data_IF_734981847600
#
_entry.id   IF_734981847600
#
_cell.length_a   1.000
_cell.length_b   1.000
_cell.length_c   1.000
_cell.angle_alpha   90.00
_cell.angle_beta   90.00
_cell.angle_gamma   90.00
#
_symmetry.space_group_name_H-M   'P 1'
#
loop_
_entity.id
_entity.type
_entity.pdbx_description
1 polymer ?
#
# COMPACT_ATOMS: atom_id res chain seq x y z
N UNK A 1 -5.45 22.44 23.66
CA UNK A 1 -4.52 22.42 22.94
C UNK A 1 -4.77 20.65 22.27
N UNK A 2 -4.25 20.65 21.35
CA UNK A 2 -5.20 19.30 20.82
C UNK A 2 -3.66 18.05 21.52
N UNK A 3 -4.34 16.90 21.59
CA UNK A 3 -3.45 15.54 21.94
C UNK A 3 -2.67 15.74 20.24
N UNK A 4 -1.00 15.18 20.60
CA UNK A 4 -0.30 14.50 19.59
C UNK A 4 0.05 13.36 19.67
N UNK A 5 0.14 12.86 18.40
CA UNK A 5 0.79 11.45 18.13
C UNK A 5 1.87 11.88 17.84
N UNK A 6 2.70 10.52 18.45
CA UNK A 6 4.36 10.25 17.89
C UNK A 6 4.17 8.92 17.38
N UNK A 7 5.03 9.30 16.16
CA UNK A 7 4.83 8.31 15.31
C UNK A 7 6.75 7.60 14.73
N UNK A 8 7.07 6.79 15.42
CA UNK A 8 8.28 6.09 15.61
C UNK A 8 8.47 6.09 13.91
N UNK A 9 9.72 6.53 13.10
CA UNK A 9 9.98 6.18 12.18
C UNK A 9 11.15 5.28 11.94
N UNK A 10 11.18 4.38 11.42
CA UNK A 10 11.40 2.77 11.23
C UNK A 10 13.28 3.43 10.11
N UNK A 11 14.18 3.17 11.00
CA UNK A 11 15.59 2.99 10.68
C UNK A 11 15.48 3.07 8.81
N UNK A 12 14.79 1.58 8.46
CA UNK A 12 14.60 0.97 7.15
C UNK A 12 12.86 0.39 7.42
N UNK A 13 12.94 0.20 5.68
CA UNK A 13 11.57 0.01 5.47
C UNK A 13 12.01 -1.46 4.40
N UNK A 14 11.35 -2.59 4.57
CA UNK A 14 11.60 -3.57 3.65
C UNK A 14 10.10 -3.17 2.63
N UNK A 15 10.36 -3.68 1.47
CA UNK A 15 9.46 -3.97 -0.16
C UNK A 15 9.08 -5.47 -0.28
N UNK A 16 8.78 -6.62 -0.52
CA UNK A 16 8.63 -7.61 -1.29
C UNK A 16 7.74 -7.81 -2.05
N UNK A 17 8.36 -8.35 -3.41
CA UNK A 17 7.26 -8.77 -4.80
C UNK A 17 7.69 -10.41 -4.82
N UNK A 18 7.35 -11.12 -4.99
CA UNK A 18 6.77 -12.50 -5.35
C UNK A 18 6.24 -12.82 -6.87
N UNK A 19 7.61 -13.06 -7.15
CA UNK A 19 6.92 -13.34 -9.13
C UNK A 19 6.65 -14.74 -9.05
N UNK A 20 5.70 -15.42 -9.01
CA UNK A 20 5.56 -17.00 -9.17
C UNK A 20 5.40 -17.38 -10.50
N UNK A 21 6.15 -18.47 -11.37
CA UNK A 21 6.78 -18.68 -12.51
C UNK A 21 7.28 -20.19 -12.57
N UNK A 22 6.75 -21.03 -13.42
CA UNK A 22 7.19 -22.30 -14.00
C UNK A 22 9.19 -22.33 -14.39
N UNK A 23 9.49 -21.02 -14.54
CA UNK A 23 10.96 -21.04 -14.69
C UNK A 23 11.95 -20.94 -13.79
N UNK A 24 12.56 -22.05 -13.47
CA UNK A 24 13.55 -22.05 -11.88
C UNK A 24 14.64 -21.48 -11.72
N UNK A 25 15.17 -20.54 -12.54
CA UNK A 25 16.14 -19.57 -12.47
C UNK A 25 15.89 -18.46 -12.76
N UNK A 26 16.13 -17.15 -12.04
CA UNK A 26 15.95 -15.92 -12.51
C UNK A 26 16.79 -15.17 -13.34
N UNK A 27 17.29 -14.90 -14.41
CA UNK A 27 17.45 -14.09 -15.05
C UNK A 27 19.22 -13.41 -14.52
N UNK A 28 20.24 -14.23 -14.71
CA UNK A 28 21.43 -13.43 -14.02
C UNK A 28 21.17 -11.90 -14.18
N UNK A 29 21.92 -10.74 -13.03
CA UNK A 29 21.46 -9.57 -12.63
C UNK A 29 21.98 -8.73 -14.14
N UNK A 30 22.75 -9.14 -14.85
CA UNK A 30 23.15 -8.40 -15.79
C UNK A 30 22.69 -8.33 -17.03
N UNK A 31 22.13 -9.69 -17.67
CA UNK A 31 20.68 -9.88 -18.53
C UNK A 31 19.19 -9.00 -17.78
N UNK A 32 18.81 -8.50 -16.90
CA UNK A 32 17.82 -8.10 -15.66
C UNK A 32 17.75 -6.57 -15.80
N UNK A 33 19.44 -6.00 -15.72
CA UNK A 33 19.75 -4.77 -15.72
C UNK A 33 19.60 -4.28 -17.49
N UNK A 34 20.06 -5.23 -18.40
CA UNK A 34 19.64 -4.71 -19.82
C UNK A 34 18.82 -4.86 -20.30
N UNK A 35 17.44 -5.47 -19.88
CA UNK A 35 16.09 -5.84 -20.19
C UNK A 35 15.29 -4.50 -19.12
N UNK A 36 15.71 -3.67 -18.30
CA UNK A 36 14.89 -2.68 -17.79
C UNK A 36 14.84 -1.36 -18.93
N UNK A 37 13.51 -0.76 -18.39
CA UNK A 37 13.46 0.14 -19.84
C UNK A 37 14.40 1.38 -19.60
N UNK A 38 14.01 2.57 -20.79
CA UNK A 38 15.05 3.79 -19.92
C UNK A 38 14.21 4.73 -19.27
N UNK A 39 14.73 5.37 -19.04
CA UNK A 39 14.09 6.57 -17.83
C UNK A 39 14.32 6.60 -16.62
N UNK A 40 13.94 7.66 -15.60
CA UNK A 40 14.64 8.15 -14.22
C UNK A 40 14.38 7.23 -13.27
N UNK A 41 13.32 5.96 -13.33
CA UNK A 41 12.65 4.63 -12.84
C UNK A 41 14.16 3.56 -12.95
N UNK A 42 14.27 3.64 -14.14
CA UNK A 42 14.90 2.64 -14.69
C UNK A 42 16.41 2.80 -14.33
N UNK A 43 17.35 3.85 -14.28
CA UNK A 43 18.52 4.28 -13.34
C UNK A 43 18.22 4.02 -11.85
N UNK A 44 17.23 4.34 -11.07
CA UNK A 44 17.90 3.37 -9.93
C UNK A 44 17.56 2.53 -9.60
N UNK A 45 16.39 1.52 -10.57
CA UNK A 45 16.63 0.17 -10.37
C UNK A 45 17.92 -0.35 -10.82
N UNK A 46 18.38 0.28 -12.18
CA UNK A 46 20.11 -0.42 -12.12
C UNK A 46 20.34 -0.20 -10.88
N UNK A 47 20.71 1.11 -10.46
CA UNK A 47 21.63 0.92 -9.31
C UNK A 47 21.45 0.31 -8.20
N UNK A 48 19.90 -0.04 -7.62
CA UNK A 48 19.70 -1.19 -6.84
C UNK A 48 20.17 -2.38 -6.90
N UNK A 49 19.97 -2.58 -8.44
CA UNK A 49 20.81 -4.14 -8.74
C UNK A 49 22.02 -4.03 -8.87
N UNK A 50 22.68 -3.46 -8.60
CA UNK A 50 24.00 -3.39 -7.99
C UNK A 50 24.76 -3.17 -6.85
N UNK A 51 23.82 -3.12 -5.75
CA UNK A 51 23.54 -2.69 -4.67
C UNK A 51 22.78 -4.03 -3.52
N UNK A 52 23.34 -3.85 -2.07
CA UNK A 52 22.90 -4.93 -1.11
C UNK A 52 21.67 -4.89 -1.38
N UNK A 53 21.07 -3.43 -0.95
CA UNK A 53 19.64 -2.79 -0.49
C UNK A 53 18.63 -3.37 -1.76
N UNK A 54 18.69 -4.18 -2.84
CA UNK A 54 17.49 -5.36 -3.52
C UNK A 54 18.39 -6.12 -3.83
N UNK A 55 17.89 -7.03 -3.30
CA UNK A 55 18.49 -8.85 -3.90
C UNK A 55 17.33 -9.30 -4.84
N UNK A 56 17.77 -10.44 -5.26
CA UNK A 56 16.49 -11.46 -6.35
C UNK A 56 16.91 -12.83 -5.71
N UNK A 57 16.08 -13.55 -5.46
CA UNK A 57 16.12 -14.73 -4.51
C UNK A 57 15.34 -15.47 -5.57
N UNK A 58 15.39 -17.02 -5.47
CA UNK A 58 14.55 -17.88 -6.15
C UNK A 58 14.68 -18.84 -5.06
N UNK A 59 13.68 -20.00 -5.16
CA UNK A 59 13.25 -21.49 -4.73
C UNK A 59 12.21 -21.82 -5.24
N UNK A 60 11.99 -23.10 -4.96
CA UNK A 60 11.10 -23.91 -5.44
C UNK A 60 9.62 -23.49 -5.05
N UNK A 61 8.53 -23.80 -5.42
CA UNK A 61 7.29 -23.10 -4.53
C UNK A 61 7.22 -24.13 -3.67
N UNK A 62 7.11 -25.04 -3.76
CA UNK A 62 7.17 -26.36 -2.12
C UNK A 62 7.97 -25.80 -1.04
N UNK A 63 8.90 -25.45 -1.42
CA UNK A 63 9.99 -25.02 -0.29
C UNK A 63 9.99 -23.69 -0.12
N UNK A 64 8.78 -22.69 -0.83
CA UNK A 64 9.05 -21.30 -0.66
C UNK A 64 8.20 -20.75 1.07
N UNK A 65 8.92 -19.88 1.29
CA UNK A 65 8.29 -19.47 2.80
C UNK A 65 7.47 -18.53 3.06
N UNK A 66 6.93 -18.21 1.25
CA UNK A 66 5.53 -17.25 1.60
C UNK A 66 4.49 -18.29 0.94
N UNK A 67 4.85 -19.37 1.19
CA UNK A 67 3.27 -20.02 1.02
C UNK A 67 2.24 -20.28 1.60
N UNK A 68 2.59 -19.85 3.21
CA UNK A 68 0.89 -19.40 3.78
C UNK A 68 0.72 -17.85 3.72
N UNK A 69 1.77 -16.99 3.40
CA UNK A 69 0.99 -15.65 3.29
C UNK A 69 0.45 -15.30 1.87
N UNK A 70 0.63 -16.36 0.77
CA UNK A 70 0.08 -16.42 -0.44
C UNK A 70 -1.46 -17.04 -0.19
N UNK A 71 -1.82 -17.59 0.72
CA UNK A 71 -3.20 -18.32 1.28
C UNK A 71 -3.74 -17.09 1.83
N UNK A 72 -3.24 -15.93 2.10
CA UNK A 72 -3.64 -14.68 3.15
C UNK A 72 -4.27 -13.55 1.80
N UNK A 73 -3.18 -13.79 0.75
CA UNK A 73 -3.70 -12.52 -0.20
C UNK A 73 -4.99 -12.32 -0.66
N UNK A 74 -5.24 -10.97 -1.06
CA UNK A 74 -6.98 -10.69 -1.22
C UNK A 74 -6.59 -10.85 -2.91
N UNK A 75 -7.65 -10.80 -3.80
CA UNK A 75 -7.24 -10.57 -5.16
C UNK A 75 -9.21 -11.55 -5.72
N UNK A 76 -8.65 -11.85 -6.94
CA UNK A 76 -9.47 -13.15 -7.60
C UNK A 76 -9.08 -14.18 -7.54
N UNK A 77 -9.92 -15.19 -7.14
CA UNK A 77 -9.56 -16.44 -6.85
C UNK A 77 -8.98 -17.31 -7.91
N UNK A 78 -9.11 -16.33 -9.60
CA UNK A 78 -7.94 -17.02 -10.80
C UNK A 78 -6.42 -16.65 -11.04
N UNK A 79 -6.23 -15.03 -10.49
CA UNK A 79 -4.81 -15.00 -10.04
C UNK A 79 -4.60 -15.90 -8.72
N UNK A 80 -5.46 -16.02 -7.65
CA UNK A 80 -4.59 -16.71 -6.56
C UNK A 80 -4.39 -17.84 -6.65
N UNK A 81 -4.92 -18.60 -7.92
CA UNK A 81 -4.70 -20.08 -8.21
C UNK A 81 -3.20 -20.37 -8.60
N UNK A 82 -3.39 -19.46 -10.05
CA UNK A 82 -2.04 -19.53 -10.84
C UNK A 82 -1.23 -18.89 -10.05
N UNK A 83 -0.97 -17.98 -8.90
CA UNK A 83 -0.01 -17.72 -8.03
C UNK A 83 0.51 -18.66 -6.95
N UNK A 84 -0.61 -19.68 -6.73
CA UNK A 84 -0.54 -21.07 -5.76
C UNK A 84 0.02 -21.92 -6.62
N UNK A 85 -0.13 -22.49 -7.98
CA UNK A 85 0.33 -23.59 -8.66
C UNK A 85 1.43 -23.33 -9.77
N UNK A 86 1.97 -22.29 -9.34
CA UNK A 86 3.24 -21.84 -9.84
C UNK A 86 4.80 -23.13 -9.60
N UNK A 87 5.81 -23.70 -10.15
CA UNK A 87 6.56 -24.29 -9.98
C UNK A 87 7.63 -23.87 -8.80
N UNK A 88 7.88 -22.31 -9.38
CA UNK A 88 8.82 -22.03 -8.27
C UNK A 88 8.28 -20.20 -8.05
N UNK A 89 9.49 -19.80 -7.09
CA UNK A 89 9.33 -18.79 -6.24
C UNK A 89 9.89 -17.63 -6.97
N UNK A 90 10.46 -16.48 -7.78
CA UNK A 90 11.40 -15.18 -7.15
C UNK A 90 10.89 -14.35 -6.31
N UNK A 91 12.01 -13.79 -5.51
CA UNK A 91 11.22 -12.33 -4.35
C UNK A 91 12.43 -11.81 -4.66
N UNK A 92 12.03 -10.39 -4.95
CA UNK A 92 12.64 -9.29 -5.32
C UNK A 92 11.87 -8.82 -4.00
N UNK A 93 13.72 -8.52 -3.08
CA UNK A 93 13.37 -7.79 -1.83
C UNK A 93 14.25 -6.59 -1.83
N UNK A 94 13.55 -5.40 -1.61
CA UNK A 94 14.10 -3.77 -1.29
C UNK A 94 14.04 -3.78 0.07
N UNK A 95 15.31 -3.08 0.34
CA UNK A 95 15.31 -2.40 1.84
C UNK A 95 15.86 -1.13 1.31
N UNK A 96 14.92 -0.04 2.27
CA UNK A 96 15.01 1.49 2.08
C UNK A 96 15.00 2.43 3.24
N UNK A 97 15.29 3.54 3.78
CA UNK A 97 15.17 4.36 4.55
C UNK A 97 14.02 4.77 3.91
N UNK A 98 12.80 5.67 5.05
CA UNK A 98 11.85 6.22 4.19
C UNK A 98 11.76 7.22 3.56
N UNK A 99 13.22 8.13 3.56
CA UNK A 99 13.13 8.86 2.77
C UNK A 99 13.59 8.69 1.59
N UNK A 100 13.71 7.60 0.67
CA UNK A 100 14.11 7.17 0.28
C UNK A 100 12.73 6.47 -0.70
N UNK A 101 11.57 6.59 -0.10
CA UNK A 101 10.66 6.19 -0.47
C UNK A 101 9.62 7.25 -1.05
N UNK A 102 8.81 6.90 -2.06
CA UNK A 102 8.14 5.79 -2.59
C UNK A 102 9.64 5.29 -3.40
N UNK A 103 10.12 5.77 -4.25
CA UNK A 103 11.39 5.49 -4.91
C UNK A 103 11.76 4.34 -5.36
N UNK A 104 12.59 3.60 -4.12
CA UNK A 104 13.23 2.84 -4.08
C UNK A 104 11.98 1.41 -4.50
N UNK A 105 10.92 1.64 -3.48
CA UNK A 105 9.90 0.57 -3.58
C UNK A 105 9.27 0.68 -5.25
N UNK A 106 9.23 1.54 -6.08
CA UNK A 106 8.68 1.35 -7.37
C UNK A 106 9.93 0.88 -8.10
N UNK A 107 11.31 1.60 -7.92
CA UNK A 107 12.26 0.68 -8.55
C UNK A 107 12.40 -0.83 -8.34
N UNK A 108 12.09 -1.41 -6.98
CA UNK A 108 11.72 -2.63 -6.71
C UNK A 108 10.59 -3.34 -7.72
N UNK A 109 9.26 -2.73 -7.55
CA UNK A 109 8.38 -3.34 -8.50
C UNK A 109 8.39 -3.24 -10.04
N UNK A 110 9.29 -2.45 -10.67
CA UNK A 110 10.29 -2.34 -11.82
C UNK A 110 10.59 -3.70 -12.12
N UNK A 111 11.92 -4.04 -11.18
CA UNK A 111 12.61 -4.75 -11.45
C UNK A 111 11.52 -6.07 -11.20
N UNK A 112 10.78 -6.65 -10.68
CA UNK A 112 9.72 -7.46 -10.34
C UNK A 112 8.77 -7.96 -11.83
N UNK A 113 8.35 -6.76 -12.19
CA UNK A 113 7.76 -6.34 -13.84
C UNK A 113 8.51 -7.04 -14.67
N UNK A 114 9.44 -6.65 -14.51
CA UNK A 114 10.81 -7.12 -15.70
C UNK A 114 10.78 -8.80 -15.26
N UNK A 115 10.90 -9.07 -14.36
CA UNK A 115 11.18 -10.46 -13.90
C UNK A 115 10.23 -11.19 -14.62
N UNK A 116 9.16 -10.67 -13.92
CA UNK A 116 7.84 -11.64 -14.53
C UNK A 116 7.78 -11.28 -16.30
N UNK A 117 7.94 -10.52 -17.17
CA UNK A 117 7.95 -10.47 -18.29
C UNK A 117 9.05 -11.58 -18.66
N UNK A 118 10.07 -11.38 -18.13
CA UNK A 118 11.10 -12.23 -18.96
C UNK A 118 11.17 -13.87 -18.44
N UNK A 119 10.01 -14.25 -17.68
CA UNK A 119 9.27 -15.66 -16.98
C UNK A 119 8.14 -15.97 -17.12
N UNK A 120 7.43 -15.00 -17.83
CA UNK A 120 6.03 -15.13 -18.08
C UNK A 120 5.28 -15.79 -16.55
N UNK A 121 5.63 -14.61 -15.44
CA UNK A 121 5.41 -14.73 -14.29
C UNK A 121 4.35 -13.86 -14.04
N UNK A 122 3.48 -14.36 -13.04
CA UNK A 122 2.75 -13.51 -12.23
C UNK A 122 3.74 -12.95 -10.49
N UNK A 123 2.81 -11.70 -10.51
CA UNK A 123 3.12 -11.13 -10.00
C UNK A 123 2.51 -10.54 -8.42
N UNK A 124 3.20 -10.96 -7.38
CA UNK A 124 2.07 -10.90 -5.91
C UNK A 124 3.08 -9.36 -4.95
N UNK A 125 2.38 -8.39 -4.87
CA UNK A 125 2.94 -7.16 -3.50
C UNK A 125 2.61 -7.76 -2.46
N UNK A 126 3.63 -8.26 -1.63
CA UNK A 126 3.21 -9.10 -0.55
C UNK A 126 3.47 -7.65 0.96
N UNK A 127 3.95 -6.85 0.54
CA UNK A 127 3.42 -5.35 1.43
C UNK A 127 2.21 -4.84 1.20
N UNK A 128 1.38 -4.68 0.04
CA UNK A 128 -0.07 -4.52 0.17
C UNK A 128 -1.16 -5.87 -0.05
N UNK A 129 -0.15 -7.10 0.53
CA UNK A 129 -1.09 -8.64 -0.20
C UNK A 129 -1.87 -8.48 -1.22
N UNK A 130 -1.52 -8.33 -2.31
CA UNK A 130 -2.21 -7.91 -3.47
C UNK A 130 -1.36 -8.80 -4.89
N UNK A 131 -2.01 -9.41 -5.53
CA UNK A 131 -1.88 -9.71 -6.87
C UNK A 131 -1.78 -8.46 -7.59
N UNK A 132 -0.33 -8.24 -8.60
CA UNK A 132 -0.63 -6.93 -9.19
C UNK A 132 -1.57 -7.22 -10.84
N UNK A 133 -2.29 -6.42 -10.82
CA UNK A 133 -3.34 -6.27 -11.96
C UNK A 133 -3.07 -6.49 -13.06
N UNK A 134 -2.05 -5.61 -13.39
CA UNK A 134 -1.04 -5.97 -14.87
C UNK A 134 0.26 -6.48 -14.25
N UNK A 135 0.82 -7.21 -14.40
CA UNK A 135 1.76 -8.09 -14.11
C UNK A 135 3.33 -7.56 -14.76
N UNK A 136 2.99 -7.05 -16.46
CA UNK A 136 4.18 -7.06 -16.93
C UNK A 136 4.21 -5.72 -17.89
N UNK A 137 2.66 -4.75 -17.48
CA UNK A 137 2.67 -3.62 -17.75
C UNK A 137 3.88 -2.52 -17.30
N UNK A 138 4.15 -1.24 -17.99
CA UNK A 138 5.14 -0.47 -17.89
C UNK A 138 5.00 0.18 -16.26
N UNK A 139 5.64 -0.02 -15.39
CA UNK A 139 6.09 0.88 -14.11
C UNK A 139 5.51 2.44 -14.29
N UNK A 140 5.14 3.33 -13.80
CA UNK A 140 4.82 4.61 -13.96
C UNK A 140 6.11 5.48 -13.60
N UNK A 141 6.67 6.45 -14.12
CA UNK A 141 7.53 7.37 -13.39
C UNK A 141 7.17 7.96 -12.42
N UNK A 142 5.65 8.58 -12.46
CA UNK A 142 4.97 8.98 -11.49
C UNK A 142 4.90 7.96 -10.18
N UNK A 143 5.04 8.34 -9.25
CA UNK A 143 4.38 7.62 -8.20
C UNK A 143 2.81 8.03 -7.91
N UNK A 144 2.18 6.98 -7.71
CA UNK A 144 0.32 7.32 -7.40
C UNK A 144 0.14 6.03 -6.24
N UNK A 145 -0.42 6.62 -5.46
CA UNK A 145 -0.77 5.60 -4.13
C UNK A 145 -1.65 4.66 -4.79
N UNK A 146 -3.04 5.15 -5.42
CA UNK A 146 -3.88 4.41 -6.42
C UNK A 146 -3.24 3.37 -7.05
N UNK A 147 -1.93 3.17 -7.53
CA UNK A 147 -1.50 2.39 -8.47
C UNK A 147 -1.20 1.24 -8.03
N UNK A 148 -2.34 0.39 -7.37
CA UNK A 148 -1.90 -0.88 -6.36
C UNK A 148 -0.85 -1.06 -5.88
N UNK A 149 -0.72 0.01 -4.64
CA UNK A 149 0.16 0.12 -3.33
C UNK A 149 0.01 -0.25 -2.09
N UNK A 150 -1.75 0.08 -2.24
CA UNK A 150 -2.04 -0.01 -1.01
C UNK A 150 -3.42 -1.08 -1.45
N UNK A 151 -3.33 -2.33 -0.76
CA UNK A 151 -4.28 -3.11 -0.12
C UNK A 151 -5.29 -2.59 0.38
N UNK A 152 -7.08 -2.73 0.91
CA UNK A 152 -7.78 -2.73 1.96
C UNK A 152 -8.89 -3.67 1.98
N UNK A 153 -8.68 -4.56 3.35
CA UNK A 153 -8.85 -5.73 4.00
C UNK A 153 -10.02 -5.57 4.49
N UNK A 154 -11.52 -6.53 4.47
CA UNK A 154 -12.67 -6.20 4.90
C UNK A 154 -12.98 -7.35 5.88
N UNK A 155 -13.16 -7.75 7.10
CA UNK A 155 -13.29 -8.66 7.55
C UNK A 155 -14.75 -8.71 8.92
N UNK A 156 -15.46 -9.26 9.08
CA UNK A 156 -16.08 -8.80 10.45
C UNK A 156 -15.57 -8.74 11.53
N UNK A 157 -15.89 -7.54 12.76
CA UNK A 157 -15.41 -6.90 13.61
C UNK A 157 -16.40 -7.73 14.53
N UNK A 158 -15.77 -7.24 15.84
CA UNK A 158 -15.96 -7.86 16.89
C UNK A 158 -17.50 -7.34 17.21
N UNK A 159 -18.66 -7.39 16.83
CA UNK A 159 -19.79 -6.94 17.34
C UNK A 159 -20.63 -7.39 15.53
N UNK A 160 -21.58 -6.48 15.55
CA UNK A 160 -22.33 -6.74 14.23
C UNK A 160 -21.92 -5.86 12.98
N UNK A 161 -20.94 -5.50 13.50
CA UNK A 161 -20.11 -4.25 12.39
C UNK A 161 -19.13 -4.79 11.39
N UNK A 162 -18.50 -4.47 10.46
CA UNK A 162 -17.32 -4.76 9.74
C UNK A 162 -16.03 -4.36 10.13
N UNK A 163 -15.01 -4.63 10.05
CA UNK A 163 -13.59 -3.64 10.18
C UNK A 163 -12.88 -3.70 8.94
N UNK A 164 -12.01 -2.58 8.70
CA UNK A 164 -11.38 -2.68 7.04
C UNK A 164 -10.05 -1.69 7.81
N UNK A 165 -8.78 -2.65 7.28
CA UNK A 165 -7.80 -2.70 6.93
C UNK A 165 -6.97 -2.19 6.12
N UNK A 166 -6.24 -0.91 6.31
CA UNK A 166 -5.33 -1.02 4.90
C UNK A 166 -3.64 -1.92 4.76
N UNK A 167 -3.19 -2.64 3.86
CA UNK A 167 -1.84 -3.06 3.79
C UNK A 167 -1.42 -2.45 2.63
N UNK A 168 0.33 -2.38 2.95
CA UNK A 168 0.81 -1.82 2.45
C UNK A 168 1.85 -0.15 2.52
N UNK A 169 1.28 0.37 3.49
CA UNK A 169 1.57 1.73 4.56
C UNK A 169 3.23 1.64 5.03
N UNK A 170 3.25 0.34 5.50
CA UNK A 170 4.48 -0.02 6.06
C UNK A 170 5.96 0.42 5.56
N UNK A 171 5.58 0.19 4.25
CA UNK A 171 6.72 0.06 3.34
C UNK A 171 7.37 1.59 2.85
N UNK A 172 5.89 2.10 2.91
CA UNK A 172 6.79 4.16 3.47
C UNK A 172 6.99 4.51 4.82
N UNK A 173 7.23 3.21 5.46
CA UNK A 173 7.34 3.70 6.87
C UNK A 173 6.26 4.24 7.62
N UNK A 174 4.85 4.11 7.31
CA UNK A 174 3.63 4.63 7.80
C UNK A 174 3.09 3.55 8.63
N UNK A 175 2.19 3.59 9.55
CA UNK A 175 1.30 2.93 10.09
C UNK A 175 0.61 2.37 9.20
N UNK A 176 -0.38 1.60 9.28
CA UNK A 176 -1.70 0.56 8.69
C UNK A 176 -2.37 1.57 9.52
N UNK A 177 -3.47 1.78 8.30
CA UNK A 177 -4.94 2.41 8.89
C UNK A 177 -6.38 0.81 9.19
N UNK A 178 -6.76 1.38 10.28
CA UNK A 178 -7.73 0.80 10.65
C UNK A 178 -9.30 1.66 10.96
N UNK A 179 -10.42 0.89 10.12
CA UNK A 179 -11.16 1.20 10.56
C UNK A 179 -12.39 0.14 11.66
N UNK A 180 -13.17 0.61 12.40
CA UNK A 180 -13.98 -0.65 13.21
C UNK A 180 -15.15 0.26 13.40
N UNK A 181 -15.83 -1.36 13.37
CA UNK A 181 -17.23 -0.60 13.89
C UNK A 181 -18.01 0.09 12.90
N UNK A 182 -18.06 -0.30 11.71
CA UNK A 182 -18.33 0.12 10.28
C UNK A 182 -19.64 -0.57 10.20
N UNK A 183 -20.73 0.29 9.69
CA UNK A 183 -21.83 -0.73 9.32
C UNK A 183 -21.46 -1.39 8.18
N UNK A 184 -22.13 -2.55 8.07
CA UNK A 184 -21.62 -2.57 6.13
C UNK A 184 -22.39 -2.26 5.39
N UNK A 185 -23.31 -1.34 5.08
CA UNK A 185 -23.59 -0.38 4.16
C UNK A 185 -23.10 0.99 3.89
N UNK A 186 -21.91 1.19 5.16
CA UNK A 186 -21.11 2.51 5.11
C UNK A 186 -19.91 1.67 4.63
N UNK A 187 -19.68 -0.01 4.30
CA UNK A 187 -18.87 -0.11 3.83
C UNK A 187 -17.60 0.50 3.07
N UNK A 188 -18.04 1.11 1.82
CA UNK A 188 -17.50 1.87 0.46
C UNK A 188 -16.97 3.17 1.26
N UNK A 189 -17.71 4.05 2.36
CA UNK A 189 -17.40 5.22 2.91
C UNK A 189 -16.08 5.02 3.22
N UNK A 190 -16.20 3.72 4.61
CA UNK A 190 -14.94 3.72 5.13
C UNK A 190 -13.47 3.01 4.76
N UNK A 191 -13.92 2.42 3.13
CA UNK A 191 -12.56 2.39 2.43
C UNK A 191 -12.31 3.25 1.62
N UNK A 192 -13.22 4.38 1.21
CA UNK A 192 -12.76 5.88 0.60
C UNK A 192 -11.69 6.61 2.03
N UNK A 193 -12.43 6.97 2.99
CA UNK A 193 -11.99 7.38 4.19
C UNK A 193 -10.30 6.81 4.33
N UNK A 194 -10.35 5.91 4.51
CA UNK A 194 -8.89 4.81 4.63
C UNK A 194 -8.14 5.11 3.64
N UNK A 195 -8.21 5.67 2.39
CA UNK A 195 -7.49 5.52 1.32
C UNK A 195 -7.01 7.15 1.28
N UNK A 196 -8.05 7.86 1.44
CA UNK A 196 -7.94 9.47 1.43
C UNK A 196 -6.40 9.83 2.35
N UNK A 197 -7.04 9.19 3.67
CA UNK A 197 -5.85 9.44 5.08
C UNK A 197 -4.76 8.63 4.67
N UNK A 198 -4.83 7.74 4.01
CA UNK A 198 -3.30 7.32 3.48
C UNK A 198 -2.76 8.12 2.51
N UNK A 199 -3.43 8.27 1.89
CA UNK A 199 -3.03 9.81 0.65
C UNK A 199 -1.78 10.75 1.96
N UNK A 200 -2.83 11.29 2.46
CA UNK A 200 -2.53 12.96 3.19
C UNK A 200 -1.61 12.33 3.87
N UNK A 201 -1.59 11.21 4.94
CA UNK A 201 -0.13 10.91 5.73
C UNK A 201 0.69 10.68 4.73
N UNK A 202 0.85 9.64 3.87
CA UNK A 202 1.86 9.70 3.04
C UNK A 202 2.39 11.24 2.30
N UNK A 203 1.60 12.34 2.04
CA UNK A 203 2.00 13.42 1.33
C UNK A 203 2.99 14.48 2.35
N UNK A 204 2.26 13.99 3.62
CA UNK A 204 2.47 14.99 4.84
C UNK A 204 4.11 14.48 5.26
N UNK A 205 4.20 12.91 5.36
CA UNK A 205 5.41 12.67 5.90
C UNK A 205 6.29 12.81 4.46
N UNK A 206 6.08 12.80 4.09
CA UNK A 206 7.16 12.99 2.05
C UNK A 206 8.08 14.21 2.34
N UNK A 207 6.73 15.22 2.90
CA UNK A 207 6.89 16.80 2.69
C UNK A 207 7.91 17.22 3.94
N UNK A 208 7.66 16.30 5.10
CA UNK A 208 8.48 16.17 6.60
C UNK A 208 9.70 15.58 6.78
N UNK A 209 9.89 14.56 5.63
CA UNK A 209 11.15 13.98 5.43
C UNK A 209 12.19 14.41 4.38
N UNK A 210 11.67 15.17 4.08
CA UNK A 210 12.42 15.93 3.14
C UNK A 210 13.07 17.46 3.88
N UNK A 211 11.90 17.71 4.69
CA UNK A 211 13.06 18.78 5.72
C UNK A 211 13.84 18.15 7.43
N UNK A 212 13.50 17.01 7.30
CA UNK A 212 13.43 16.10 8.85
C UNK A 212 14.10 14.64 8.40
N UNK A 213 15.47 14.22 7.09
CA UNK A 213 15.50 12.90 6.34
C UNK A 213 15.98 11.95 7.86
N UNK A 214 16.64 12.40 8.46
CA UNK A 214 17.00 12.02 9.74
C UNK A 214 16.46 11.43 11.17
N UNK A 215 15.08 12.16 11.07
CA UNK A 215 14.44 12.25 12.05
C UNK A 215 13.85 10.61 12.41
N UNK A 216 14.09 10.36 13.69
CA UNK A 216 13.56 9.09 14.54
C UNK A 216 11.77 9.00 14.40
N UNK A 217 11.12 10.53 14.66
CA UNK A 217 10.17 10.50 15.18
C UNK A 217 9.35 11.35 14.74
N UNK A 218 8.20 11.39 13.97
CA UNK A 218 7.21 12.37 13.22
C UNK A 218 5.97 12.78 14.29
N UNK A 219 6.00 14.01 14.44
CA UNK A 219 4.74 14.22 15.34
C UNK A 219 3.70 14.72 14.53
N UNK A 220 2.09 14.31 14.84
CA UNK A 220 0.99 14.92 14.16
C UNK A 220 -0.31 15.17 15.69
N UNK A 221 -1.34 15.86 14.75
CA UNK A 221 -2.31 16.09 15.70
C UNK A 221 -3.14 14.92 15.69
N UNK A 222 -3.45 14.54 16.91
CA UNK A 222 -4.27 12.95 17.17
C UNK A 222 -5.47 13.18 16.23
N UNK A 223 -6.26 14.28 17.09
CA UNK A 223 -7.80 15.25 16.11
C UNK A 223 -7.05 15.77 14.70
N UNK A 224 -7.52 14.78 13.83
CA UNK A 224 -7.16 15.36 12.36
C UNK A 224 -8.97 15.59 11.74
N UNK A 225 -8.36 16.26 10.62
CA UNK A 225 -9.27 16.72 9.60
C UNK A 225 -9.21 15.83 8.58
N UNK A 226 -10.08 14.97 7.65
CA UNK A 226 -9.51 14.39 6.30
C UNK A 226 -10.75 15.22 5.28
N UNK A 227 -9.70 15.97 4.51
CA UNK A 227 -10.26 16.83 3.55
C UNK A 227 -11.12 15.47 2.10
N UNK A 228 -12.26 15.67 2.12
CA UNK A 228 -12.91 14.55 0.97
C UNK A 228 -12.34 14.79 -0.18
N UNK A 229 -11.70 16.31 -0.40
CA UNK A 229 -10.83 16.24 -1.69
C UNK A 229 -9.92 14.87 -1.95
N UNK A 230 -9.08 14.94 -1.01
CA UNK A 230 -7.99 14.07 -0.25
C UNK A 230 -8.43 12.56 -1.24
N UNK A 231 -9.89 11.96 -0.65
CA UNK A 231 -10.86 10.70 -1.16
C UNK A 231 -10.30 10.82 -3.23
N UNK A 232 -10.28 12.33 -3.47
CA UNK A 232 -10.11 12.29 -4.97
C UNK A 232 -8.51 12.21 -5.54
N UNK A 233 -7.80 12.81 -4.97
CA UNK A 233 -6.25 13.05 -4.92
C UNK A 233 -5.84 11.50 -4.77
N UNK A 234 -6.22 11.03 -3.81
CA UNK A 234 -5.89 9.62 -3.73
C UNK A 234 -5.91 8.76 -5.50
N UNK A 235 -7.05 8.81 -6.24
CA UNK A 235 -7.51 8.42 -7.56
C UNK A 235 -6.59 9.57 -8.74
N UNK A 236 -5.82 10.26 -8.24
CA UNK A 236 -5.12 11.30 -9.10
C UNK A 236 -6.18 12.42 -9.79
N UNK A 237 -7.76 12.45 -9.10
CA UNK A 237 -8.29 13.37 -9.85
C UNK A 237 -8.67 14.69 -8.71
N UNK A 238 -8.90 15.46 -9.44
CA UNK A 238 -8.84 17.08 -9.23
C UNK A 238 -10.33 17.05 -8.14
N UNK A 239 -10.45 17.55 -6.88
CA UNK A 239 -11.59 17.59 -6.45
C UNK A 239 -12.09 19.04 -6.66
N UNK A 240 -13.37 19.04 -7.17
CA UNK A 240 -14.53 20.04 -6.85
C UNK A 240 -14.35 20.20 -5.34
N UNK A 241 -14.82 21.65 -5.16
CA UNK A 241 -15.26 21.96 -3.53
C UNK A 241 -16.32 20.77 -2.95
N UNK A 242 -15.82 20.15 -2.36
CA UNK A 242 -16.59 19.29 -1.68
C UNK A 242 -17.75 18.89 -0.41
N UNK A 243 -17.39 20.49 0.12
CA UNK A 243 -17.93 20.97 0.96
C UNK A 243 -16.60 20.48 2.56
N UNK A 244 -17.19 20.54 4.18
CA UNK A 244 -16.39 20.50 5.18
C UNK A 244 -15.66 19.47 4.95
N UNK A 245 -14.45 19.25 5.98
CA UNK A 245 -13.96 18.51 6.37
C UNK A 245 -14.17 17.53 7.42
N UNK A 246 -13.91 16.41 7.40
CA UNK A 246 -14.47 14.94 7.93
C UNK A 246 -13.33 15.19 9.06
N UNK A 247 -14.12 15.42 10.76
CA UNK A 247 -13.21 15.86 11.69
C UNK A 247 -12.83 13.84 12.23
N UNK A 248 -12.19 13.53 12.15
CA UNK A 248 -11.69 12.23 13.21
C UNK A 248 -10.19 12.26 14.03
N UNK A 249 -10.52 11.29 14.92
CA UNK A 249 -9.00 10.68 15.95
C UNK A 249 -8.34 9.77 15.42
N UNK A 250 -7.11 10.28 15.34
CA UNK A 250 -6.01 8.57 15.06
C UNK A 250 -6.03 7.96 16.52
N UNK A 251 -6.08 6.65 16.30
CA UNK A 251 -5.85 6.21 18.05
C UNK A 251 -4.81 4.83 17.75
N UNK A 252 -3.37 4.93 18.24
CA UNK A 252 -2.86 4.07 18.26
C UNK A 252 -3.26 2.29 18.71
N UNK A 253 -3.13 1.81 17.74
CA UNK A 253 -3.49 0.21 18.44
C UNK A 253 -2.74 -1.01 17.74
N UNK A 254 -3.05 -2.32 18.34
CA UNK A 254 -2.17 -2.90 17.32
C UNK A 254 -2.51 -3.52 16.12
N UNK A 255 -1.57 -3.96 15.18
CA UNK A 255 -1.80 -3.89 14.07
C UNK A 255 -1.86 -5.59 13.48
N UNK A 256 -2.93 -6.09 12.64
CA UNK A 256 -3.37 -6.70 12.30
C UNK A 256 -1.96 -7.67 10.95
N UNK A 257 -1.30 -6.77 10.59
CA UNK A 257 -0.05 -6.86 9.69
C UNK A 257 0.90 -7.35 10.19
N UNK A 258 1.56 -8.57 9.69
CA UNK A 258 2.39 -9.18 10.23
C UNK A 258 4.13 -8.43 10.38
N UNK A 259 4.57 -7.68 9.67
CA UNK A 259 5.54 -6.80 9.51
C UNK A 259 5.30 -5.36 10.72
N UNK A 260 4.32 -5.12 10.95
CA UNK A 260 3.89 -4.07 11.60
C UNK A 260 3.46 -4.07 13.18
N UNK A 261 4.04 -3.49 14.01
CA UNK A 261 3.82 -3.41 15.64
C UNK A 261 2.71 -2.87 16.07
N UNK A 262 2.47 -1.57 14.92
CA UNK A 262 1.25 -0.74 15.47
C UNK A 262 0.27 -0.15 14.23
N UNK A 263 -0.64 -0.02 14.36
CA UNK A 263 -1.64 0.12 13.22
C UNK A 263 -2.47 1.87 14.17
N UNK A 264 -2.90 2.61 13.08
CA UNK A 264 -3.45 3.62 13.30
C UNK A 264 -5.30 3.69 13.82
N UNK A 265 -6.43 3.36 14.57
CA UNK A 265 -7.67 3.19 14.37
C UNK A 265 -8.18 4.92 13.96
N UNK A 266 -9.38 4.77 13.05
CA UNK A 266 -9.69 5.69 13.05
C UNK A 266 -11.35 5.92 14.13
N UNK A 267 -11.45 6.90 15.10
CA UNK A 267 -12.28 6.98 15.72
C UNK A 267 -13.11 8.24 15.85
N UNK A 268 -14.30 8.43 15.81
CA UNK A 268 -14.73 9.87 16.54
C UNK A 268 -14.27 10.73 17.22
N UNK A 269 -13.71 12.14 17.12
CA UNK A 269 -12.89 13.41 17.82
C UNK A 269 -13.21 13.22 19.44
N UNK A 270 -14.86 12.89 19.45
CA UNK A 270 -15.46 13.65 20.67
C UNK A 270 -15.40 12.40 21.51
N UNK A 271 -14.87 10.36 20.89
CA UNK A 271 -15.33 9.54 21.83
C UNK A 271 -16.70 8.82 21.51
N UNK A 272 -17.22 9.47 20.44
CA UNK A 272 -18.86 8.79 20.46
C UNK A 272 -18.98 7.68 19.92
N UNK A 273 -19.84 6.87 19.87
CA UNK A 273 -20.66 5.94 18.87
C UNK A 273 -19.54 5.99 17.44
N UNK A 274 -19.02 5.28 17.05
CA UNK A 274 -18.13 4.75 15.56
C UNK A 274 -19.22 4.84 14.49
N UNK A 275 -20.13 3.94 15.20
CA UNK A 275 -21.28 3.61 14.08
C UNK A 275 -21.99 4.86 13.54
N UNK A 276 -22.42 5.45 14.67
CA UNK A 276 -23.26 6.87 14.58
C UNK A 276 -22.55 7.91 13.71
N UNK A 277 -21.50 7.61 13.91
CA UNK A 277 -20.27 8.83 13.10
C UNK A 277 -19.99 8.31 11.77
N UNK A 278 -19.57 7.26 11.48
CA UNK A 278 -19.87 6.44 9.97
C UNK A 278 -21.38 7.00 9.29
N UNK A 279 -22.61 6.89 10.13
CA UNK A 279 -23.63 7.16 9.13
C UNK A 279 -23.79 8.99 9.14
N UNK A 280 -23.47 9.35 9.99
CA UNK A 280 -23.66 11.07 10.48
C UNK A 280 -22.85 11.90 9.99
N UNK A 281 -21.50 11.54 9.64
CA UNK A 281 -20.73 12.59 9.87
C UNK A 281 -19.74 12.13 8.58
N UNK A 282 -18.76 10.77 8.38
CA UNK A 282 -18.65 10.25 7.60
C UNK A 282 -19.15 10.10 5.91
N UNK A 283 -20.11 9.39 5.95
CA UNK A 283 -20.80 9.25 4.72
C UNK A 283 -20.95 10.35 3.95
N UNK A 284 -22.08 11.50 4.54
CA UNK A 284 -22.69 12.57 3.50
C UNK A 284 -21.25 13.15 3.42
N UNK A 285 -19.67 13.47 3.71
CA UNK A 285 -18.87 13.83 3.27
C UNK A 285 -18.12 13.09 2.16
N UNK A 286 -18.39 12.03 2.27
CA UNK A 286 -17.23 11.10 0.85
C UNK A 286 -18.00 11.03 -0.31
N UNK A 287 -17.38 11.33 -1.13
CA UNK A 287 -18.08 11.31 -2.65
C UNK A 287 -18.62 9.70 -3.09
N UNK A 288 -19.60 10.00 -3.33
CA UNK A 288 -20.47 8.40 -3.89
C UNK A 288 -20.16 8.13 -5.01
N UNK A 289 -19.61 9.35 -6.08
CA UNK A 289 -19.61 8.84 -7.73
C UNK A 289 -17.83 9.34 -7.33
N UNK A 290 -16.94 7.98 -7.75
CA UNK A 290 -16.02 8.21 -8.49
C UNK A 290 -16.38 7.86 -9.95
N UNK A 291 -16.42 8.81 -10.72
CA UNK A 291 -15.76 9.02 -12.22
C UNK A 291 -14.83 8.21 -12.46
N UNK A 292 -14.89 7.34 -13.18
CA UNK A 292 -13.32 7.30 -13.59
C UNK A 292 -12.67 8.16 -14.47
N UNK A 293 -11.57 8.18 -14.82
CA UNK A 293 -11.48 9.27 -15.83
C UNK A 293 -11.45 8.43 -17.39
N UNK A 294 -11.80 9.19 -18.39
CA UNK A 294 -11.82 8.30 -19.50
C UNK A 294 -10.63 7.65 -20.00
N UNK A 295 -11.14 6.18 -20.09
CA UNK A 295 -9.97 5.64 -20.27
C UNK A 295 -9.37 4.21 -19.76
N UNK A 296 -10.04 4.33 -18.17
CA UNK A 296 -9.89 3.20 -17.17
C UNK A 296 -11.37 2.57 -17.24
N UNK A 297 -11.38 1.49 -18.09
CA UNK A 297 -12.39 0.26 -17.64
C UNK A 297 -12.37 -0.24 -16.19
N UNK A 298 -13.35 0.11 -15.54
CA UNK A 298 -13.15 -0.58 -14.32
C UNK A 298 -12.85 -2.26 -14.18
N UNK A 299 -12.33 -2.82 -13.38
CA UNK A 299 -12.33 -4.11 -13.08
C UNK A 299 -13.76 -4.81 -12.95
#
# INVERSE_FOLDING_TARGET
MGAMLSLTIPETTTTRFLIATDEPAAPGIRRLRDALPAGGLARTARDLLTSPLLTVTGCRAADSPWAARLRDLGGGETELRELRSARCHLVVTSIATPAAQPRHAQAARLVARTLAAATAGRVADLAAGLPLTDPTGPEPERFKLCDDWLGVFVAPDTGQGVRAATAGLHRFGLPELLARHVPYERLRTAVNVLRGLAFRLQADQRSWLSTAPAAGSWRLPADTELDPGDVLRYWDVAPPDLGGPIPLRLVPCPADCPECGTALQIAPPDGGEDAAWWTRTAAPAVPTHLVPPPGRSSP
#
